data_IF_630541533084
#
_entry.id   IF_630541533084
#
_cell.length_a   1.000
_cell.length_b   1.000
_cell.length_c   1.000
_cell.angle_alpha   90.00
_cell.angle_beta   90.00
_cell.angle_gamma   90.00
#
_symmetry.space_group_name_H-M   'P 1'
#
loop_
_entity.id
_entity.type
_entity.pdbx_description
1 polymer ?
#
# COMPACT_ATOMS: atom_id res chain seq x y z
N UNK A 1 9.54 -3.27 -11.42
CA UNK A 1 9.63 -2.61 -12.59
C UNK A 1 8.63 -3.82 -13.17
N UNK A 2 7.82 -3.66 -14.76
CA UNK A 2 7.26 -4.59 -15.19
C UNK A 2 8.11 -5.62 -15.88
N UNK A 3 7.53 -6.81 -16.22
CA UNK A 3 8.23 -7.75 -16.81
C UNK A 3 8.63 -7.43 -18.49
N UNK A 4 9.25 -7.53 -19.31
CA UNK A 4 9.80 -7.07 -20.40
C UNK A 4 10.59 -8.22 -21.45
N UNK A 5 10.20 -9.49 -20.98
CA UNK A 5 10.73 -10.80 -21.62
C UNK A 5 10.45 -10.78 -23.25
N UNK A 6 8.90 -10.25 -23.46
CA UNK A 6 8.44 -9.38 -24.94
C UNK A 6 9.76 -9.21 -25.95
N UNK A 7 10.19 -7.91 -25.18
CA UNK A 7 10.60 -6.89 -25.74
C UNK A 7 12.44 -7.42 -26.13
N UNK A 8 12.84 -8.48 -25.40
CA UNK A 8 13.94 -9.05 -25.81
C UNK A 8 13.59 -10.29 -26.74
N UNK A 9 12.53 -10.86 -26.57
CA UNK A 9 12.04 -11.94 -27.46
C UNK A 9 12.18 -11.24 -28.82
N UNK A 10 11.14 -9.71 -29.22
CA UNK A 10 11.10 -9.08 -30.26
C UNK A 10 12.34 -8.61 -30.67
N UNK A 11 13.30 -8.51 -29.66
CA UNK A 11 14.35 -7.95 -30.33
C UNK A 11 15.82 -8.69 -31.50
N UNK A 12 15.40 -10.17 -30.49
CA UNK A 12 16.02 -11.31 -31.04
C UNK A 12 15.60 -11.70 -32.61
N UNK A 13 14.29 -11.73 -32.52
CA UNK A 13 13.68 -12.18 -33.81
C UNK A 13 13.76 -11.41 -34.94
N UNK A 14 13.42 -9.84 -34.57
CA UNK A 14 13.76 -9.04 -35.86
C UNK A 14 15.36 -8.91 -35.68
N UNK A 15 16.37 -9.04 -34.95
CA UNK A 15 18.14 -9.57 -35.32
C UNK A 15 17.73 -10.86 -36.07
N UNK A 16 17.23 -11.47 -36.09
CA UNK A 16 17.28 -13.35 -37.06
C UNK A 16 16.55 -12.70 -38.39
N UNK A 17 15.09 -12.01 -38.77
CA UNK A 17 14.74 -12.02 -39.91
C UNK A 17 14.49 -10.85 -40.58
N UNK A 18 15.12 -9.62 -39.54
CA UNK A 18 14.45 -8.34 -39.89
C UNK A 18 13.12 -8.38 -39.58
N UNK A 19 12.30 -6.98 -40.22
CA UNK A 19 11.17 -6.44 -40.53
C UNK A 19 9.95 -6.78 -41.09
N UNK A 20 10.57 -8.84 -41.11
CA UNK A 20 9.17 -9.37 -42.46
C UNK A 20 8.24 -9.73 -41.36
N UNK A 21 7.05 -9.96 -41.97
CA UNK A 21 5.66 -10.93 -41.42
C UNK A 21 6.05 -11.82 -41.12
N UNK A 22 5.32 -11.92 -40.13
CA UNK A 22 5.89 -13.72 -39.51
C UNK A 22 4.47 -13.98 -39.87
N UNK A 23 4.19 -15.44 -40.06
CA UNK A 23 2.86 -15.95 -39.87
C UNK A 23 2.31 -16.83 -38.82
N UNK A 24 1.45 -16.34 -38.81
CA UNK A 24 0.39 -16.47 -37.45
C UNK A 24 0.84 -17.84 -36.32
N UNK A 25 1.15 -19.25 -37.41
CA UNK A 25 1.46 -20.41 -36.63
C UNK A 25 2.48 -20.84 -36.52
N UNK A 26 3.62 -19.40 -37.14
CA UNK A 26 4.96 -19.20 -36.68
C UNK A 26 5.68 -19.97 -35.44
N UNK A 27 6.90 -20.49 -35.67
CA UNK A 27 7.45 -20.54 -34.18
C UNK A 27 7.67 -19.72 -33.84
N UNK A 28 8.54 -18.43 -34.45
CA UNK A 28 8.41 -17.28 -33.59
C UNK A 28 7.12 -16.69 -33.20
N UNK A 29 6.23 -16.71 -34.14
CA UNK A 29 4.99 -15.81 -33.38
C UNK A 29 4.07 -16.48 -31.76
N UNK A 30 4.12 -17.99 -31.70
CA UNK A 30 4.38 -18.70 -30.82
C UNK A 30 5.00 -17.98 -29.62
N UNK A 31 6.04 -17.89 -30.32
CA UNK A 31 7.46 -17.26 -29.15
C UNK A 31 7.07 -16.35 -28.48
N UNK A 32 6.63 -15.10 -29.38
CA UNK A 32 6.11 -13.68 -28.90
C UNK A 32 4.87 -14.00 -28.00
N UNK A 33 3.83 -15.06 -28.65
CA UNK A 33 2.88 -14.64 -27.66
C UNK A 33 2.85 -15.30 -26.06
N UNK A 34 3.98 -16.60 -26.05
CA UNK A 34 4.32 -16.96 -25.14
C UNK A 34 5.07 -16.33 -23.88
N UNK A 35 5.67 -15.14 -24.58
CA UNK A 35 6.34 -14.18 -24.21
C UNK A 35 5.68 -13.05 -23.44
N UNK A 36 4.68 -12.65 -24.23
CA UNK A 36 3.36 -11.74 -24.07
C UNK A 36 2.54 -12.01 -22.92
N UNK A 37 1.69 -13.30 -23.08
CA UNK A 37 0.84 -14.34 -21.83
C UNK A 37 1.90 -14.15 -20.61
N UNK A 38 3.10 -14.11 -20.72
CA UNK A 38 4.11 -14.57 -19.19
C UNK A 38 4.10 -12.71 -18.52
N UNK A 39 4.65 -11.99 -19.96
CA UNK A 39 4.84 -10.67 -18.87
C UNK A 39 3.62 -10.04 -18.55
N UNK A 40 2.36 -10.01 -19.13
CA UNK A 40 0.95 -10.00 -18.90
C UNK A 40 0.74 -10.77 -17.39
N UNK A 41 1.42 -11.78 -17.28
CA UNK A 41 0.62 -12.83 -16.12
C UNK A 41 1.57 -12.14 -15.02
N UNK A 42 2.98 -11.87 -15.17
CA UNK A 42 4.07 -11.41 -14.20
C UNK A 42 3.00 -9.68 -13.95
N UNK A 43 2.98 -9.22 -14.70
CA UNK A 43 3.01 -7.45 -14.69
C UNK A 43 1.16 -7.99 -13.62
N UNK A 44 0.60 -8.29 -14.14
CA UNK A 44 -0.84 -8.06 -13.52
C UNK A 44 -0.77 -8.68 -11.81
N UNK A 45 0.37 -9.92 -11.55
CA UNK A 45 0.56 -10.10 -10.25
C UNK A 45 1.58 -9.35 -9.65
N UNK A 46 2.41 -8.21 -9.95
CA UNK A 46 2.84 -7.24 -10.04
C UNK A 46 2.02 -5.88 -9.28
N UNK A 47 1.00 -5.67 -10.33
CA UNK A 47 0.11 -4.31 -10.11
C UNK A 47 -0.99 -4.95 -8.93
N UNK A 48 -1.24 -6.31 -8.56
CA UNK A 48 -1.89 -6.61 -7.41
C UNK A 48 -0.97 -6.62 -6.36
N UNK A 49 -0.38 -6.63 -5.85
CA UNK A 49 0.47 -6.58 -5.32
C UNK A 49 0.64 -5.10 -4.69
N UNK A 50 0.99 -4.10 -5.78
CA UNK A 50 1.01 -3.14 -5.23
C UNK A 50 -0.21 -1.91 -4.99
N UNK A 51 -1.44 -2.57 -5.38
CA UNK A 51 -2.51 -2.53 -4.79
C UNK A 51 -2.88 -2.94 -3.67
N UNK A 52 -2.61 -4.02 -2.74
CA UNK A 52 -2.65 -4.48 -1.92
C UNK A 52 -1.55 -4.04 -0.74
N UNK A 53 -0.61 -3.42 -1.69
CA UNK A 53 0.53 -2.66 -0.45
C UNK A 53 0.54 -1.09 -0.21
N UNK A 54 -0.57 -0.92 -1.11
CA UNK A 54 -1.20 0.56 -0.88
C UNK A 54 -1.51 1.34 0.19
N UNK A 55 -2.57 0.79 0.71
CA UNK A 55 -3.15 0.97 2.05
C UNK A 55 -1.93 0.89 2.95
N UNK A 56 -0.90 0.46 3.45
CA UNK A 56 0.05 0.51 4.41
C UNK A 56 1.37 1.66 4.28
N UNK A 57 1.38 1.64 3.00
CA UNK A 57 2.04 2.97 2.58
C UNK A 57 1.33 4.68 2.49
N UNK A 58 0.35 4.37 2.18
CA UNK A 58 -0.18 5.46 3.07
C UNK A 58 -0.34 6.06 3.97
N UNK A 59 -0.25 4.91 5.19
CA UNK A 59 -0.35 4.63 6.43
C UNK A 59 0.51 5.36 6.97
N UNK A 60 2.27 4.77 6.48
CA UNK A 60 3.07 5.04 6.54
C UNK A 60 3.80 6.29 6.66
N UNK A 61 3.25 6.80 4.93
CA UNK A 61 3.17 8.32 4.53
C UNK A 61 2.80 9.39 5.89
N UNK A 62 1.47 9.34 5.93
CA UNK A 62 0.42 10.16 6.32
C UNK A 62 1.25 9.73 8.40
N UNK A 63 1.63 8.89 8.67
CA UNK A 63 2.84 8.94 9.95
C UNK A 63 4.03 9.54 9.71
N UNK A 64 5.16 9.78 8.81
CA UNK A 64 6.00 10.46 8.62
C UNK A 64 5.47 11.83 8.37
N UNK A 65 4.16 12.44 7.72
CA UNK A 65 3.74 13.72 8.02
C UNK A 65 3.44 14.25 9.26
N UNK A 66 3.09 13.66 9.85
CA UNK A 66 3.04 14.03 11.19
C UNK A 66 4.21 13.85 12.30
N UNK A 67 5.26 13.36 11.84
CA UNK A 67 6.48 13.31 12.51
C UNK A 67 7.14 14.47 12.00
N UNK A 68 7.27 14.70 11.12
CA UNK A 68 8.28 16.09 10.48
C UNK A 68 8.41 17.07 11.36
N UNK A 69 7.34 17.93 12.14
CA UNK A 69 7.60 18.90 12.95
C UNK A 69 8.28 18.16 14.32
N UNK A 70 8.35 17.49 14.68
CA UNK A 70 8.78 16.70 16.48
C UNK A 70 10.11 16.16 16.23
N UNK A 71 10.93 16.92 17.03
CA UNK A 71 12.16 16.19 17.16
C UNK A 71 12.73 15.41 18.08
N UNK A 72 11.97 14.90 19.22
CA UNK A 72 11.70 13.88 20.14
C UNK A 72 11.26 12.76 19.73
N UNK A 73 11.24 11.40 20.30
CA UNK A 73 10.51 10.17 20.45
C UNK A 73 9.27 10.74 21.39
N UNK A 74 8.20 9.89 20.65
CA UNK A 74 6.70 9.77 21.09
C UNK A 74 6.52 8.95 22.38
N UNK A 75 5.47 9.23 23.28
CA UNK A 75 4.94 8.82 24.01
C UNK A 75 3.80 7.61 23.43
N UNK A 76 3.44 6.51 24.33
CA UNK A 76 2.21 5.77 23.85
C UNK A 76 1.32 6.97 23.63
N UNK A 77 0.98 8.13 24.43
CA UNK A 77 -0.46 8.80 24.10
C UNK A 77 -0.06 9.38 23.43
N UNK A 78 1.03 9.72 22.97
CA UNK A 78 0.58 11.00 21.96
C UNK A 78 0.82 9.90 20.00
N UNK A 79 1.44 9.00 20.44
CA UNK A 79 1.20 7.47 19.42
C UNK A 79 -0.44 7.56 18.86
N UNK A 80 -1.18 7.50 20.11
CA UNK A 80 -2.48 7.27 19.99
C UNK A 80 -3.34 8.14 19.84
N UNK A 81 -2.79 9.51 19.86
CA UNK A 81 -3.73 10.73 19.24
C UNK A 81 -3.29 10.79 17.79
N UNK A 82 -1.79 10.47 17.35
CA UNK A 82 -1.71 10.44 16.16
C UNK A 82 -2.62 9.40 15.48
N UNK A 83 -2.57 7.76 15.92
CA UNK A 83 -3.47 7.31 15.61
C UNK A 83 -5.05 7.73 15.67
N UNK A 84 -5.49 8.29 16.47
CA UNK A 84 -6.67 8.73 16.49
C UNK A 84 -7.37 9.49 15.63
N UNK A 85 -6.59 10.65 15.33
CA UNK A 85 -6.13 11.86 13.69
C UNK A 85 -6.54 11.26 12.87
N UNK A 86 -5.58 9.98 12.32
CA UNK A 86 -5.31 8.91 11.51
C UNK A 86 -6.61 8.62 11.10
N UNK A 87 -7.19 7.82 12.25
CA UNK A 87 -8.86 7.11 12.12
C UNK A 87 -9.85 8.15 11.48
N UNK A 88 -10.09 9.49 12.33
CA UNK A 88 -10.67 10.50 12.00
C UNK A 88 -10.86 11.51 10.66
N UNK A 89 -9.93 11.20 10.02
CA UNK A 89 -9.29 11.69 8.60
C UNK A 89 -11.08 11.49 7.67
N UNK A 90 -11.78 10.70 7.79
CA UNK A 90 -12.21 10.11 6.91
C UNK A 90 -14.04 10.39 7.59
N UNK A 91 -14.20 11.02 8.49
CA UNK A 91 -15.43 11.60 9.19
C UNK A 91 -15.83 12.78 8.32
N UNK A 92 -15.33 14.00 8.23
CA UNK A 92 -15.76 15.09 7.80
C UNK A 92 -16.72 14.86 6.37
N UNK A 93 -15.62 13.86 5.39
CA UNK A 93 -16.18 12.87 4.29
C UNK A 93 -17.59 12.63 4.34
N UNK A 94 -17.41 11.62 5.40
CA UNK A 94 -18.98 11.07 5.65
C UNK A 94 -19.96 11.69 6.42
N UNK A 95 -19.70 12.98 7.10
CA UNK A 95 -20.59 13.77 7.13
C UNK A 95 -21.10 14.71 5.97
N UNK A 96 -20.31 14.93 4.99
CA UNK A 96 -20.60 15.41 3.84
C UNK A 96 -21.79 14.72 2.92
N UNK A 97 -21.02 13.48 2.65
CA UNK A 97 -21.72 12.23 2.36
C UNK A 97 -23.39 11.50 3.03
N UNK A 98 -23.69 12.39 4.19
CA UNK A 98 -24.55 11.71 4.87
C UNK A 98 -25.58 13.32 4.94
N UNK A 99 -24.90 14.25 4.53
CA UNK A 99 -25.64 15.36 4.72
C UNK A 99 -26.15 15.99 3.19
N UNK A 100 -25.64 15.06 2.11
CA UNK A 100 -25.84 15.65 0.69
C UNK A 100 -26.98 14.17 0.22
N UNK A 101 -27.49 13.40 1.41
CA UNK A 101 -28.16 12.52 1.09
C UNK A 101 -29.29 12.58 1.37
N UNK A 102 -30.53 12.81 0.70
CA UNK A 102 -31.98 12.94 0.90
C UNK A 102 -32.38 11.75 1.61
N UNK A 103 -33.36 12.38 2.76
CA UNK A 103 -34.18 11.15 3.67
C UNK A 103 -34.61 9.97 2.63
N UNK A 104 -34.41 9.09 2.96
CA UNK A 104 -34.77 7.61 2.35
C UNK A 104 -34.32 6.81 1.35
N UNK A 105 -32.96 7.59 0.64
CA UNK A 105 -31.93 6.98 -0.24
C UNK A 105 -30.87 6.25 -0.01
N UNK A 106 -30.44 5.24 -0.24
CA UNK A 106 -29.63 4.47 0.31
C UNK A 106 -28.29 5.12 0.09
N UNK A 107 -27.60 4.38 0.96
CA UNK A 107 -26.18 4.95 0.91
C UNK A 107 -25.64 5.18 -0.41
N UNK A 108 -24.66 5.30 -0.65
CA UNK A 108 -23.83 5.46 -2.35
C UNK A 108 -22.58 4.30 -1.80
N UNK A 109 -22.29 3.89 -3.10
CA UNK A 109 -21.21 2.78 -3.09
C UNK A 109 -19.64 3.15 -2.39
N UNK A 110 -20.05 4.95 -2.71
CA UNK A 110 -18.46 5.45 -1.68
C UNK A 110 -18.84 5.56 -0.41
N UNK A 111 -20.19 5.88 -0.31
CA UNK A 111 -20.44 6.15 1.49
C UNK A 111 -20.40 4.23 2.44
N UNK A 112 -20.49 3.55 1.84
CA UNK A 112 -20.56 2.13 2.03
C UNK A 112 -19.27 2.01 1.69
N UNK A 113 -18.30 1.88 1.15
CA UNK A 113 -16.99 1.14 1.22
C UNK A 113 -15.90 2.26 2.05
N UNK A 114 -16.16 3.43 2.46
CA UNK A 114 -15.70 4.74 3.36
C UNK A 114 -15.61 3.87 4.83
N UNK A 115 -17.55 3.96 5.04
CA UNK A 115 -17.82 3.46 6.34
C UNK A 115 -17.34 1.60 6.39
N UNK A 116 -17.42 1.31 5.87
CA UNK A 116 -16.21 -0.41 5.83
C UNK A 116 -15.38 -0.21 6.14
N UNK A 117 -14.31 0.51 5.15
CA UNK A 117 -13.21 0.83 5.67
C UNK A 117 -12.73 1.30 7.10
N UNK A 118 -13.28 2.32 7.27
CA UNK A 118 -13.27 3.32 9.15
C UNK A 118 -13.66 1.89 9.75
N UNK A 119 -15.12 1.04 10.02
CA UNK A 119 -15.39 0.08 10.54
C UNK A 119 -13.81 -1.25 11.05
N UNK A 120 -13.32 -1.48 9.84
CA UNK A 120 -12.36 -2.04 9.56
C UNK A 120 -10.58 -1.52 10.31
N UNK A 121 -10.33 -0.15 10.41
CA UNK A 121 -9.62 0.51 10.78
C UNK A 121 -9.06 0.63 12.45
N UNK A 122 -11.02 1.04 12.65
CA UNK A 122 -10.88 1.07 14.14
C UNK A 122 -11.05 -0.43 15.10
N UNK A 123 -11.59 -1.26 13.91
CA UNK A 123 -11.34 -2.42 14.46
C UNK A 123 -9.39 -3.46 15.07
N UNK A 124 -9.33 -2.99 13.74
CA UNK A 124 -7.96 -3.07 13.77
C UNK A 124 -7.32 -2.34 15.08
N UNK A 125 -7.48 -1.09 15.48
CA UNK A 125 -6.76 -0.23 16.65
C UNK A 125 -7.02 -1.20 17.98
N UNK A 126 -8.43 -1.60 17.87
CA UNK A 126 -8.80 -2.41 18.94
C UNK A 126 -7.96 -3.03 19.55
N UNK A 127 -7.35 -4.11 18.53
CA UNK A 127 -6.71 -5.27 18.92
C UNK A 127 -4.68 -5.01 18.44
N UNK A 128 -4.39 -3.35 18.42
CA UNK A 128 -3.37 -2.77 18.04
C UNK A 128 -3.00 -2.72 16.41
N UNK A 129 -3.58 -1.27 16.70
CA UNK A 129 -2.95 -0.97 15.06
C UNK A 129 -1.24 -0.73 14.45
N UNK A 130 -1.45 -1.33 13.36
CA UNK A 130 0.11 -1.89 12.56
C UNK A 130 0.57 -0.41 12.23
N UNK A 131 1.43 0.20 12.97
CA UNK A 131 2.23 1.21 13.00
C UNK A 131 3.74 1.35 13.15
N UNK A 132 4.53 2.25 12.23
CA UNK A 132 6.25 2.42 12.82
C UNK A 132 6.25 2.83 13.91
N UNK A 133 7.38 2.18 15.23
CA UNK A 133 7.60 2.32 16.27
C UNK A 133 8.25 3.88 16.12
N UNK A 134 7.06 4.32 16.66
CA UNK A 134 7.67 6.26 17.20
C UNK A 134 8.02 6.43 18.53
N UNK A 135 8.28 5.79 19.55
CA UNK A 135 9.22 5.79 20.88
C UNK A 135 10.88 5.53 20.27
N UNK A 136 11.39 5.32 19.46
CA UNK A 136 12.53 5.05 19.06
C UNK A 136 13.35 5.82 18.52
N UNK A 137 13.87 6.81 18.63
CA UNK A 137 14.39 7.80 17.55
C UNK A 137 15.13 7.71 16.69
N UNK A 138 15.98 6.39 16.93
CA UNK A 138 16.46 6.37 15.20
C UNK A 138 16.07 5.96 14.63
N UNK A 139 14.48 4.88 14.87
CA UNK A 139 13.63 4.85 13.76
C UNK A 139 12.87 6.03 13.48
N UNK A 140 12.43 6.91 14.50
CA UNK A 140 11.59 8.04 13.84
C UNK A 140 13.03 8.83 12.31
N UNK A 141 14.19 8.73 12.95
CA UNK A 141 15.28 9.47 11.91
C UNK A 141 14.77 8.51 10.65
N UNK A 142 15.43 7.49 10.49
CA UNK A 142 15.03 6.91 9.43
C UNK A 142 13.90 7.20 8.70
N UNK A 143 12.43 6.60 9.24
CA UNK A 143 11.08 7.42 9.26
C UNK A 143 10.75 8.69 8.33
N UNK A 144 11.58 9.62 8.63
CA UNK A 144 11.87 10.97 8.29
C UNK A 144 12.33 10.98 6.83
N UNK A 145 13.63 9.82 6.61
CA UNK A 145 13.96 9.87 5.43
C UNK A 145 14.25 9.03 4.47
N UNK A 146 12.72 8.39 4.70
CA UNK A 146 11.63 7.14 4.04
C UNK A 146 11.39 7.61 2.45
N UNK A 147 11.86 7.23 1.77
CA UNK A 147 11.39 7.74 0.03
C UNK A 147 10.33 6.99 -0.20
N UNK A 148 9.23 6.92 0.34
CA UNK A 148 7.82 6.01 -0.39
C UNK A 148 8.07 5.02 -0.60
N UNK A 149 9.06 4.20 -0.70
CA UNK A 149 9.09 2.87 -1.57
C UNK A 149 8.94 1.50 -0.39
N UNK A 150 8.11 0.64 -0.82
CA UNK A 150 7.44 -0.72 -0.05
C UNK A 150 8.74 -1.12 0.52
N UNK A 151 9.60 -1.72 -0.92
CA UNK A 151 11.27 -2.15 -0.38
C UNK A 151 11.99 -1.96 1.01
N UNK A 152 11.86 -0.23 0.73
CA UNK A 152 13.01 0.55 2.23
C UNK A 152 12.23 0.22 3.19
N UNK A 153 10.65 -0.27 3.64
CA UNK A 153 9.60 -0.56 4.91
C UNK A 153 10.74 -1.69 6.12
N UNK A 154 11.28 -2.19 5.00
CA UNK A 154 11.91 -3.53 6.00
C UNK A 154 13.32 -3.00 6.75
N UNK A 155 13.79 -1.42 6.34
CA UNK A 155 14.38 -1.43 7.81
C UNK A 155 13.82 -0.33 8.57
N UNK A 156 12.64 -0.27 8.99
CA UNK A 156 12.08 0.40 10.04
C UNK A 156 11.54 -0.75 10.94
N UNK A 157 11.71 -0.37 12.39
CA UNK A 157 11.15 -1.28 12.75
C UNK A 157 9.26 -0.53 13.30
N UNK A 158 8.71 -1.48 13.64
CA UNK A 158 6.87 -1.25 13.52
C UNK A 158 6.92 -1.82 14.93
N UNK A 159 5.74 -1.41 15.22
CA UNK A 159 4.53 -2.05 16.88
C UNK A 159 3.32 -2.21 16.64
N UNK A 160 2.86 -2.70 17.16
CA UNK A 160 1.45 -2.65 17.47
C UNK A 160 0.38 -1.79 18.55
N UNK A 161 -0.22 -0.60 18.51
CA UNK A 161 -0.66 -0.03 19.47
C UNK A 161 -2.15 -0.21 19.95
N UNK A 162 -2.09 -0.65 20.64
CA UNK A 162 -3.63 -0.63 21.32
C UNK A 162 -4.72 0.41 21.78
N UNK A 163 -5.83 0.52 22.13
CA UNK A 163 -6.54 1.48 22.53
C UNK A 163 -6.60 1.74 23.93
N UNK A 164 -5.90 0.11 24.25
CA UNK A 164 -5.56 0.07 25.62
C UNK A 164 -3.95 0.55 26.21
N UNK A 165 -3.13 1.34 25.12
CA UNK A 165 -2.17 1.46 25.12
C UNK A 165 -1.21 0.32 25.05
N UNK A 166 -1.59 -0.62 25.17
CA UNK A 166 -0.57 -1.76 25.08
C UNK A 166 0.53 -1.81 23.58
N UNK A 167 1.77 -1.53 23.87
CA UNK A 167 2.46 -1.81 22.56
C UNK A 167 2.89 -3.36 22.49
N UNK A 168 2.88 -3.45 21.53
CA UNK A 168 3.17 -5.20 20.92
C UNK A 168 4.46 -5.24 20.12
N UNK A 169 5.64 -5.57 19.90
CA UNK A 169 6.93 -5.47 18.08
C UNK A 169 6.00 -6.21 17.74
N UNK A 170 5.96 -5.59 16.31
CA UNK A 170 5.35 -6.34 15.20
C UNK A 170 6.68 -5.92 14.32
N UNK A 171 6.47 -7.18 12.87
CA UNK A 171 7.29 -6.85 11.93
C UNK A 171 6.77 -6.24 10.80
N UNK A 172 7.65 -6.30 9.65
CA UNK A 172 7.27 -5.93 8.36
C UNK A 172 7.66 -7.35 7.51
N UNK A 173 6.83 -7.56 6.35
CA UNK A 173 5.46 -7.02 6.06
C UNK A 173 4.55 -7.47 7.05
N UNK A 174 3.29 -6.88 7.42
CA UNK A 174 1.61 -6.86 8.52
C UNK A 174 1.39 -8.04 7.70
N UNK A 175 0.90 -9.42 8.79
CA UNK A 175 0.20 -10.42 8.55
C UNK A 175 0.97 -11.19 7.58
N UNK A 176 2.13 -11.63 7.58
CA UNK A 176 3.07 -12.52 6.68
C UNK A 176 3.25 -12.20 5.28
N UNK A 177 2.88 -11.40 4.68
CA UNK A 177 3.10 -10.81 3.22
C UNK A 177 4.02 -11.15 2.74
N UNK A 178 4.81 -12.21 2.71
CA UNK A 178 6.50 -12.17 2.01
C UNK A 178 6.08 -12.52 0.67
#
# INVERSE_FOLDING_TARGET
>A
MPSNRLSKVQKHITKKKGNKALHENSRDTQRLQSASARDDKLNRVASARQKQNRPYLLRIKTFQSYTTEHRSAFSIPEIQAIIEDYLGRDDEELATLKSDRRPGRPPSTRDTLLQQKQAAEQGEYTSGFWVPDLEDFENLKTLKEWNGQWSSLSTLSFARISKDGVKRESSFPPKGMS
#
